data_IF_448358894663
#
_entry.id   IF_448358894663
#
_cell.length_a   1.000
_cell.length_b   1.000
_cell.length_c   1.000
_cell.angle_alpha   90.00
_cell.angle_beta   90.00
_cell.angle_gamma   90.00
#
_symmetry.space_group_name_H-M   'P 1'
#
loop_
_entity.id
_entity.type
_entity.pdbx_description
1 polymer ?
#
# COMPACT_ATOMS: atom_id res chain seq x y z
N UNK A 1 -37.73 22.89 15.65
CA UNK A 1 -37.46 22.13 16.63
C UNK A 1 -36.55 21.05 16.74
N UNK A 2 -35.97 20.42 15.70
CA UNK A 2 -35.22 19.63 15.10
C UNK A 2 -33.96 19.58 14.56
N UNK A 3 -33.58 21.07 14.75
CA UNK A 3 -31.93 20.99 13.87
C UNK A 3 -31.18 20.63 14.93
N UNK A 4 -31.54 21.65 16.33
CA UNK A 4 -30.22 21.36 17.70
C UNK A 4 -29.79 19.73 17.43
N UNK A 5 -30.68 18.94 17.85
CA UNK A 5 -30.61 17.80 18.25
C UNK A 5 -29.77 17.05 17.02
N UNK A 6 -29.73 17.48 15.58
CA UNK A 6 -29.28 16.86 14.39
C UNK A 6 -27.07 17.21 15.11
N UNK A 7 -27.28 18.25 15.17
CA UNK A 7 -25.87 19.02 15.13
C UNK A 7 -25.28 18.38 16.56
N UNK A 8 -25.51 18.66 17.59
CA UNK A 8 -25.45 17.42 18.80
C UNK A 8 -24.88 16.40 18.59
N UNK A 9 -26.05 15.47 17.93
CA UNK A 9 -25.14 14.53 17.38
C UNK A 9 -24.98 14.07 16.22
N UNK A 10 -24.52 14.88 15.63
CA UNK A 10 -23.19 14.72 15.09
C UNK A 10 -21.85 15.29 15.37
N UNK A 11 -21.88 16.41 16.09
CA UNK A 11 -20.80 16.59 16.96
C UNK A 11 -20.05 15.38 17.59
N UNK A 12 -21.38 14.81 18.30
CA UNK A 12 -20.78 13.44 19.30
C UNK A 12 -20.34 12.36 18.60
N UNK A 13 -20.92 12.28 17.41
CA UNK A 13 -20.05 11.32 16.28
C UNK A 13 -18.97 11.91 15.88
N UNK A 14 -18.53 12.94 15.77
CA UNK A 14 -17.47 13.44 14.85
C UNK A 14 -16.39 13.74 16.25
N UNK A 15 -16.64 13.59 17.65
CA UNK A 15 -16.13 13.09 18.69
C UNK A 15 -15.29 12.03 18.65
N UNK A 16 -16.10 11.20 18.03
CA UNK A 16 -15.88 9.56 18.56
C UNK A 16 -15.24 9.04 17.83
N UNK A 17 -15.29 9.34 16.15
CA UNK A 17 -14.91 9.46 15.25
C UNK A 17 -13.92 10.04 14.51
N UNK A 18 -12.68 10.83 15.27
CA UNK A 18 -12.19 12.03 15.24
C UNK A 18 -11.17 11.83 14.06
N UNK A 19 -10.61 10.73 14.66
CA UNK A 19 -9.33 9.43 13.87
C UNK A 19 -9.23 10.04 11.94
N UNK A 20 -10.47 8.59 11.99
CA UNK A 20 -10.77 7.83 10.72
C UNK A 20 -11.46 9.02 9.79
N UNK A 21 -12.55 10.45 10.70
CA UNK A 21 -12.65 11.47 9.69
C UNK A 21 -11.59 12.01 9.12
N UNK A 22 -10.56 12.46 10.31
CA UNK A 22 -9.55 13.56 9.51
C UNK A 22 -8.36 12.68 8.44
N UNK A 23 -8.26 11.22 8.66
CA UNK A 23 -7.87 10.53 7.22
C UNK A 23 -8.71 10.72 6.03
N UNK A 24 -10.00 10.77 5.90
CA UNK A 24 -10.55 10.74 5.30
C UNK A 24 -10.33 12.24 4.68
N UNK A 25 -10.98 12.97 5.24
CA UNK A 25 -10.73 14.46 5.10
C UNK A 25 -9.49 14.85 4.22
N UNK A 26 -8.29 14.36 4.71
CA UNK A 26 -6.94 14.53 4.54
C UNK A 26 -6.99 14.46 3.31
N UNK A 27 -7.41 12.96 2.78
CA UNK A 27 -6.74 12.05 1.74
C UNK A 27 -8.20 12.90 0.37
N UNK A 28 -8.98 13.40 0.55
CA UNK A 28 -10.05 14.12 -0.21
C UNK A 28 -9.04 15.33 -0.50
N UNK A 29 -8.81 15.98 0.77
CA UNK A 29 -8.16 17.41 -0.03
C UNK A 29 -7.09 17.31 -0.33
N UNK A 30 -5.75 16.22 -0.10
CA UNK A 30 -4.85 15.74 -0.62
C UNK A 30 -4.65 15.86 -2.28
N UNK A 31 -6.26 14.93 -2.77
CA UNK A 31 -6.40 14.71 -3.98
C UNK A 31 -6.76 16.00 -4.65
N UNK A 32 -7.53 16.86 -4.12
CA UNK A 32 -7.68 18.13 -4.52
C UNK A 32 -6.86 19.21 -4.85
N UNK A 33 -6.39 19.31 -4.04
CA UNK A 33 -4.94 19.95 -3.97
C UNK A 33 -3.73 19.55 -4.68
N UNK A 34 -3.65 18.14 -5.24
CA UNK A 34 -3.03 17.59 -5.99
C UNK A 34 -3.50 17.78 -7.34
N UNK A 35 -4.63 17.85 -7.94
CA UNK A 35 -5.16 18.09 -9.30
C UNK A 35 -5.31 19.60 -8.98
N UNK A 36 -5.70 20.46 -8.46
CA UNK A 36 -5.28 22.03 -8.64
C UNK A 36 -3.66 22.16 -8.76
N UNK A 37 -2.72 21.56 -8.40
CA UNK A 37 -1.38 21.98 -8.27
C UNK A 37 -1.18 21.12 -10.19
N UNK A 38 -1.37 20.31 -10.57
CA UNK A 38 -1.55 19.47 -11.76
C UNK A 38 -1.98 20.47 -12.99
N UNK A 39 -3.25 21.07 -12.60
CA UNK A 39 -3.95 21.62 -13.67
C UNK A 39 -3.15 23.43 -13.70
N UNK A 40 -2.47 23.92 -12.78
CA UNK A 40 -2.28 24.93 -12.88
C UNK A 40 -1.16 25.35 -13.23
N UNK A 41 -0.14 24.08 -13.37
CA UNK A 41 1.09 24.23 -14.11
C UNK A 41 0.97 23.78 -15.26
N UNK A 42 1.81 24.77 -16.30
CA UNK A 42 1.60 25.29 -17.40
C UNK A 42 2.89 24.52 -17.97
N UNK A 43 4.07 24.54 -17.22
CA UNK A 43 5.39 23.95 -17.86
C UNK A 43 5.75 22.72 -17.08
N UNK A 44 6.66 22.28 -17.90
CA UNK A 44 7.50 21.04 -17.12
C UNK A 44 7.94 21.11 -15.35
N UNK A 45 7.33 20.50 -14.65
CA UNK A 45 8.08 20.95 -13.31
C UNK A 45 9.48 20.13 -13.16
N UNK A 46 10.28 20.72 -12.78
CA UNK A 46 11.62 20.22 -12.70
C UNK A 46 11.90 19.59 -11.17
N UNK A 47 12.71 18.71 -11.57
CA UNK A 47 13.07 17.31 -10.58
C UNK A 47 13.13 18.03 -9.41
N UNK A 48 13.66 19.05 -8.94
CA UNK A 48 13.83 19.99 -7.63
C UNK A 48 12.62 19.93 -7.18
N UNK A 49 11.80 20.79 -7.36
CA UNK A 49 10.30 21.08 -7.32
C UNK A 49 9.67 19.84 -6.54
N UNK A 50 9.58 18.49 -7.61
CA UNK A 50 8.99 17.46 -7.28
C UNK A 50 9.75 16.85 -6.07
N UNK A 51 10.63 16.87 -5.50
CA UNK A 51 11.47 16.41 -4.81
C UNK A 51 11.32 17.01 -3.17
N UNK A 52 10.91 19.13 -3.67
CA UNK A 52 10.66 19.04 -2.21
C UNK A 52 9.13 18.63 -1.67
N UNK A 53 7.92 18.78 -2.77
CA UNK A 53 6.75 18.23 -2.26
C UNK A 53 6.52 16.81 -2.11
N UNK A 54 7.31 15.88 -2.74
CA UNK A 54 7.52 14.31 -1.90
C UNK A 54 8.22 14.32 -0.19
N UNK A 55 8.54 14.87 -0.46
CA UNK A 55 9.71 15.12 0.79
C UNK A 55 9.10 14.79 2.08
N UNK A 56 8.11 15.87 2.57
CA UNK A 56 7.36 15.01 3.77
C UNK A 56 6.42 13.81 3.59
N UNK A 57 6.08 12.71 2.79
CA UNK A 57 5.41 11.95 2.82
C UNK A 57 6.77 10.69 2.40
N UNK A 58 8.10 11.09 1.93
CA UNK A 58 8.94 10.09 1.88
C UNK A 58 9.66 10.27 3.53
N UNK A 59 9.76 11.15 4.04
CA UNK A 59 10.29 11.08 5.59
C UNK A 59 9.30 10.48 6.38
N UNK A 60 7.76 10.63 6.11
CA UNK A 60 6.46 9.88 7.09
C UNK A 60 6.82 8.18 6.32
N UNK A 61 7.11 7.92 5.41
CA UNK A 61 7.20 6.47 5.28
C UNK A 61 8.20 6.31 5.71
N UNK A 62 9.37 6.89 5.33
CA UNK A 62 10.98 6.24 6.51
C UNK A 62 11.14 6.00 7.72
N UNK A 63 9.76 6.84 8.41
CA UNK A 63 9.55 6.98 9.55
C UNK A 63 8.90 5.42 10.42
N UNK A 64 7.55 5.47 9.25
CA UNK A 64 6.75 3.91 9.42
C UNK A 64 7.68 2.66 9.02
N UNK A 65 8.74 2.79 8.19
CA UNK A 65 9.11 1.37 8.20
C UNK A 65 10.08 1.17 9.08
N UNK A 66 11.17 2.42 9.79
CA UNK A 66 11.98 2.16 10.79
C UNK A 66 11.08 1.55 12.14
N UNK A 67 9.86 1.64 12.02
CA UNK A 67 9.24 1.30 13.48
C UNK A 67 8.58 0.08 13.05
N UNK A 68 8.64 -0.55 12.22
CA UNK A 68 7.97 -1.76 11.45
C UNK A 68 8.60 -3.23 11.58
N UNK A 69 10.15 -3.28 11.78
CA UNK A 69 10.93 -4.11 12.01
C UNK A 69 10.62 -4.33 13.25
N UNK A 70 10.85 -3.69 14.28
CA UNK A 70 11.18 -3.96 15.76
C UNK A 70 9.92 -4.11 16.17
N UNK A 71 8.50 -3.46 15.84
CA UNK A 71 7.00 -3.71 16.39
C UNK A 71 6.72 -5.26 16.32
N UNK A 72 7.04 -5.54 15.04
CA UNK A 72 6.74 -7.26 14.80
C UNK A 72 7.39 -7.93 15.30
N UNK A 73 8.96 -7.95 15.32
CA UNK A 73 9.84 -8.84 16.32
C UNK A 73 9.19 -8.70 17.58
N UNK A 74 8.50 -8.28 18.18
CA UNK A 74 8.50 -7.95 19.62
C UNK A 74 7.59 -8.10 20.08
N UNK A 75 6.54 -8.21 19.43
CA UNK A 75 5.16 -8.64 18.68
C UNK A 75 4.83 -10.08 18.73
N UNK A 76 5.59 -10.56 18.25
CA UNK A 76 6.12 -12.34 17.82
C UNK A 76 6.26 -12.93 18.74
N UNK A 77 7.34 -12.13 19.17
CA UNK A 77 8.46 -12.94 20.64
C UNK A 77 7.18 -13.20 21.61
N UNK A 78 6.18 -12.40 22.11
CA UNK A 78 5.63 -12.12 22.72
C UNK A 78 4.61 -12.55 23.22
N UNK A 79 3.74 -13.13 21.38
CA UNK A 79 2.95 -13.55 21.18
C UNK A 79 3.72 -15.07 21.48
N UNK A 80 4.59 -15.80 20.97
CA UNK A 80 5.10 -16.74 21.12
C UNK A 80 5.24 -17.44 22.47
N UNK A 81 5.71 -16.29 23.04
CA UNK A 81 6.26 -16.83 24.39
C UNK A 81 5.37 -16.90 25.68
N UNK A 82 3.95 -16.15 25.39
CA UNK A 82 2.80 -16.24 26.11
C UNK A 82 1.94 -17.94 25.80
N UNK A 83 2.00 -18.80 24.53
CA UNK A 83 1.74 -19.57 24.68
C UNK A 83 1.38 -21.04 24.62
N UNK A 84 1.64 -22.38 25.08
CA UNK A 84 2.11 -23.39 25.49
C UNK A 84 2.28 -24.00 23.70
N UNK A 85 3.96 -24.48 23.62
CA UNK A 85 4.30 -24.61 22.38
C UNK A 85 3.20 -25.83 21.67
N UNK A 86 2.45 -26.84 22.24
CA UNK A 86 2.03 -28.13 22.04
C UNK A 86 0.51 -27.09 21.20
N UNK A 87 -0.65 -26.15 21.86
CA UNK A 87 -1.49 -25.46 21.30
C UNK A 87 -0.96 -24.37 20.43
N UNK A 88 -0.13 -23.68 20.27
CA UNK A 88 0.64 -22.76 19.34
C UNK A 88 0.65 -23.13 18.09
N UNK A 89 1.23 -24.57 17.68
CA UNK A 89 1.74 -25.45 16.81
C UNK A 89 0.01 -25.88 15.75
N UNK A 90 -0.62 -26.17 16.81
CA UNK A 90 -2.35 -26.89 16.39
C UNK A 90 -3.09 -25.56 15.63
N UNK A 91 -3.19 -24.55 16.26
CA UNK A 91 -3.56 -23.47 16.05
C UNK A 91 -2.90 -22.58 14.82
N UNK A 92 -2.04 -22.58 15.22
CA UNK A 92 -0.75 -21.93 13.98
C UNK A 92 -0.74 -22.68 12.60
N UNK A 93 -0.47 -23.85 12.72
CA UNK A 93 -1.14 -25.08 11.66
C UNK A 93 -2.39 -24.49 10.85
N UNK A 94 -3.39 -24.89 11.61
CA UNK A 94 -4.81 -24.39 11.21
C UNK A 94 -4.75 -22.68 10.68
N UNK A 95 -4.47 -22.14 11.01
CA UNK A 95 -4.04 -20.14 10.48
C UNK A 95 -3.32 -20.88 9.20
N UNK A 96 -2.31 -21.07 9.43
CA UNK A 96 -1.30 -21.48 8.10
C UNK A 96 -1.93 -21.98 7.44
N UNK A 97 -2.53 -23.25 7.40
CA UNK A 97 -3.67 -23.91 5.75
C UNK A 97 -4.77 -22.83 5.50
N UNK A 98 -5.42 -21.97 6.18
CA UNK A 98 -6.58 -21.02 5.77
C UNK A 98 -6.03 -20.06 5.29
N UNK A 99 -4.94 -19.47 6.07
CA UNK A 99 -4.16 -18.03 4.73
C UNK A 99 -3.69 -18.35 3.67
N UNK A 100 -2.79 -19.26 3.59
CA UNK A 100 -2.55 -20.23 2.42
C UNK A 100 -3.31 -19.82 1.18
N UNK A 101 -4.62 -20.86 1.69
CA UNK A 101 -5.44 -21.19 0.70
C UNK A 101 -6.31 -20.25 0.16
N UNK A 102 -6.73 -19.19 1.49
CA UNK A 102 -7.44 -17.89 0.84
C UNK A 102 -6.26 -16.89 0.11
N UNK A 103 -5.08 -17.02 0.21
CA UNK A 103 -4.30 -15.96 -0.56
C UNK A 103 -3.98 -17.42 -1.85
N UNK A 104 -3.84 -17.96 -1.96
CA UNK A 104 -3.75 -18.71 -3.19
C UNK A 104 -5.26 -18.65 -3.98
N UNK A 105 -6.54 -18.87 -3.73
CA UNK A 105 -7.32 -18.17 -4.42
C UNK A 105 -7.62 -16.62 -5.24
N UNK A 106 -7.10 -15.77 -3.39
CA UNK A 106 -7.22 -14.31 -3.90
C UNK A 106 -5.96 -14.18 -5.40
N UNK A 107 -4.59 -14.58 -5.42
CA UNK A 107 -3.99 -14.56 -5.94
C UNK A 107 -4.39 -14.56 -7.70
N UNK A 108 -4.83 -16.15 -7.37
CA UNK A 108 -5.42 -16.82 -8.99
C UNK A 108 -6.63 -15.60 -9.40
N UNK A 109 -7.08 -15.39 -8.43
CA UNK A 109 -8.73 -14.94 -8.70
C UNK A 109 -8.42 -12.96 -9.76
N UNK A 110 -7.05 -12.46 -8.95
CA UNK A 110 -6.57 -10.99 -8.97
C UNK A 110 -5.95 -11.63 -10.69
N UNK A 111 -4.58 -12.37 -10.70
CA UNK A 111 -3.96 -12.47 -11.83
C UNK A 111 -5.06 -12.85 -13.26
N UNK A 112 -6.58 -13.49 -12.86
CA UNK A 112 -7.60 -14.09 -13.87
C UNK A 112 -8.35 -12.65 -14.52
N UNK A 113 -8.55 -11.86 -13.62
CA UNK A 113 -9.46 -10.61 -13.40
C UNK A 113 -8.32 -10.00 -14.40
N UNK A 114 -6.68 -9.32 -13.84
CA UNK A 114 -5.61 -8.84 -14.75
C UNK A 114 -5.60 -8.87 -16.19
N UNK A 115 -5.79 -9.90 -16.42
CA UNK A 115 -5.45 -10.98 -17.67
C UNK A 115 -6.41 -10.48 -18.70
N UNK A 116 -7.79 -10.59 -17.57
CA UNK A 116 -8.57 -10.61 -18.37
C UNK A 116 -8.81 -8.59 -18.81
N UNK A 117 -9.07 -7.75 -17.84
CA UNK A 117 -9.37 -6.29 -18.36
C UNK A 117 -7.85 -5.97 -18.81
N UNK A 118 -6.39 -6.50 -18.72
CA UNK A 118 -5.47 -5.99 -19.22
C UNK A 118 -5.47 -4.63 -18.54
N UNK A 119 -5.38 -3.75 -17.47
CA UNK A 119 -5.54 -2.56 -16.93
C UNK A 119 -3.90 -2.04 -17.72
N UNK A 120 -4.32 -0.60 -17.93
CA UNK A 120 -2.69 -0.24 -18.35
C UNK A 120 -1.99 -0.47 -20.10
N UNK A 121 -3.20 -1.36 -20.71
CA UNK A 121 -2.83 -1.54 -22.02
C UNK A 121 -2.97 0.15 -22.96
N UNK A 122 -3.21 1.10 -22.55
CA UNK A 122 -3.65 2.69 -23.02
C UNK A 122 -1.97 2.27 -23.66
N UNK A 123 -1.68 3.32 -24.44
CA UNK A 123 -0.26 3.77 -24.84
C UNK A 123 0.95 4.26 -23.85
N UNK A 124 1.34 4.06 -23.27
CA UNK A 124 2.16 4.79 -22.21
C UNK A 124 3.30 5.18 -23.01
N UNK A 125 3.39 6.40 -23.78
CA UNK A 125 4.13 7.16 -24.02
C UNK A 125 5.43 6.99 -23.36
N UNK A 126 6.52 6.09 -23.12
CA UNK A 126 7.51 5.73 -22.82
C UNK A 126 8.51 7.12 -21.98
N UNK A 127 8.33 7.96 -21.37
CA UNK A 127 9.07 8.85 -20.78
C UNK A 127 10.28 8.08 -20.64
N UNK A 128 11.11 7.87 -21.14
CA UNK A 128 12.61 7.29 -21.16
C UNK A 128 13.32 7.84 -20.17
N UNK A 129 13.39 7.31 -18.64
CA UNK A 129 14.41 8.00 -17.90
C UNK A 129 15.52 6.80 -17.62
N UNK A 130 16.70 6.96 -17.60
CA UNK A 130 17.81 6.01 -17.52
C UNK A 130 18.12 4.89 -18.54
N UNK A 131 19.15 5.57 -18.89
CA UNK A 131 20.53 4.00 -19.79
C UNK A 131 20.00 3.27 -19.00
N UNK A 132 19.79 2.08 -19.48
CA UNK A 132 19.86 0.43 -19.05
C UNK A 132 20.46 -0.16 -20.70
N UNK A 133 21.47 -0.77 -20.71
CA UNK A 133 21.83 -1.52 -21.56
C UNK A 133 21.52 -2.52 -22.07
N UNK A 134 20.62 -2.06 -23.17
CA UNK A 134 19.98 -3.13 -24.13
C UNK A 134 20.92 -3.94 -24.62
N UNK A 135 21.33 -4.88 -23.42
CA UNK A 135 21.96 -6.66 -23.69
C UNK A 135 20.48 -7.39 -24.09
N UNK A 136 20.48 -7.54 -25.23
CA UNK A 136 18.82 -8.92 -26.08
C UNK A 136 19.10 -9.91 -25.16
N UNK A 137 19.25 -10.16 -23.93
CA UNK A 137 19.20 -11.76 -23.19
C UNK A 137 18.08 -12.46 -22.74
N UNK A 138 17.39 -12.78 -24.26
CA UNK A 138 16.28 -13.79 -24.14
C UNK A 138 16.19 -14.34 -23.18
N UNK A 139 15.76 -14.07 -22.14
CA UNK A 139 15.49 -14.32 -20.72
C UNK A 139 14.24 -15.52 -21.09
N UNK A 140 14.23 -16.84 -21.00
CA UNK A 140 13.62 -17.63 -21.12
C UNK A 140 13.03 -17.50 -19.93
N UNK A 141 11.72 -18.30 -19.77
CA UNK A 141 10.56 -17.86 -18.69
C UNK A 141 11.20 -19.23 -17.55
N UNK A 142 11.80 -20.23 -18.05
CA UNK A 142 13.17 -21.10 -17.15
C UNK A 142 13.78 -20.43 -16.01
N UNK A 143 14.90 -19.36 -17.08
CA UNK A 143 16.11 -18.71 -16.36
C UNK A 143 15.56 -17.79 -15.53
N UNK A 144 14.26 -16.84 -15.68
CA UNK A 144 13.45 -16.25 -14.05
C UNK A 144 13.12 -17.03 -13.10
N UNK A 145 12.93 -18.74 -13.08
CA UNK A 145 12.49 -19.22 -12.12
C UNK A 145 13.92 -20.04 -11.75
N UNK A 146 14.74 -20.20 -12.63
CA UNK A 146 15.98 -20.30 -12.35
C UNK A 146 16.91 -19.37 -11.00
N UNK A 147 16.73 -17.99 -11.76
CA UNK A 147 16.96 -16.61 -10.85
C UNK A 147 16.43 -16.50 -9.59
N UNK A 148 15.05 -16.56 -9.64
CA UNK A 148 14.28 -16.79 -8.09
C UNK A 148 15.04 -17.79 -6.65
N UNK A 149 15.41 -19.17 -7.31
CA UNK A 149 15.55 -20.25 -6.45
C UNK A 149 17.06 -19.98 -6.16
N UNK A 150 18.26 -19.40 -6.52
CA UNK A 150 19.58 -18.92 -6.18
C UNK A 150 19.86 -18.07 -5.58
#
# INVERSE_FOLDING_TARGET
MTRESKQEKVRSLVRENLLPLSTCVCVLAAIIVGIIIRASSTHRWTDRQLMYLEFPGELFLRALKCLTIPLIVSSLVSALGSLDAKISGKIGKRALIYYAATTAIAISLGIFLVLTLHPGSGKVEQVATGDAPTLSRKITTPDTVLDLIR
#
